data_IF_956115613217
#
_entry.id   IF_956115613217
#
_cell.length_a   1.000
_cell.length_b   1.000
_cell.length_c   1.000
_cell.angle_alpha   90.00
_cell.angle_beta   90.00
_cell.angle_gamma   90.00
#
_symmetry.space_group_name_H-M   'P 1'
#
loop_
_entity.id
_entity.type
_entity.pdbx_description
1 polymer ?
#
# COMPACT_ATOMS: atom_id res chain seq x y z
N UNK A 1 12.58 -0.07 21.28
CA UNK A 1 13.55 0.82 20.53
C UNK A 1 13.65 1.81 19.59
N UNK A 2 12.85 3.15 18.93
CA UNK A 2 12.94 3.76 17.67
C UNK A 2 14.17 3.47 16.93
N UNK A 3 14.23 2.80 16.21
CA UNK A 3 15.60 2.84 15.12
C UNK A 3 15.53 3.40 13.74
N UNK A 4 15.97 4.57 13.54
CA UNK A 4 16.17 5.39 12.84
C UNK A 4 16.62 4.45 11.42
N UNK A 5 17.17 3.11 11.58
CA UNK A 5 17.30 2.09 10.63
C UNK A 5 16.39 1.02 9.91
N UNK A 6 15.11 1.43 10.89
CA UNK A 6 14.21 0.45 10.64
C UNK A 6 13.98 -0.65 10.74
N UNK A 7 13.53 -1.53 9.64
CA UNK A 7 13.79 -3.24 10.05
C UNK A 7 15.23 -3.97 10.53
N UNK A 8 16.07 -3.49 9.40
CA UNK A 8 17.60 -3.99 9.55
C UNK A 8 17.98 -3.36 10.64
N UNK A 9 17.94 -1.99 11.04
CA UNK A 9 18.26 -1.57 12.76
C UNK A 9 18.45 -3.12 13.81
N UNK A 10 16.29 -3.75 14.02
CA UNK A 10 16.10 -4.30 14.98
C UNK A 10 16.63 -5.36 14.65
N UNK A 11 16.85 -6.22 13.59
CA UNK A 11 17.38 -7.26 12.87
C UNK A 11 18.83 -7.31 13.11
N UNK A 12 19.36 -6.23 13.34
CA UNK A 12 21.00 -6.53 13.33
C UNK A 12 21.28 -6.44 14.74
N UNK A 13 20.34 -5.88 15.26
CA UNK A 13 20.53 -5.89 16.81
C UNK A 13 20.01 -7.32 17.61
N UNK A 14 19.17 -7.69 17.36
CA UNK A 14 18.72 -9.20 17.86
C UNK A 14 18.81 -10.77 17.06
N UNK A 15 19.11 -10.45 15.99
CA UNK A 15 19.60 -12.00 14.86
C UNK A 15 20.99 -11.90 14.73
N UNK A 16 21.75 -10.81 14.67
CA UNK A 16 23.43 -10.48 14.82
C UNK A 16 23.63 -9.98 12.73
N UNK A 17 24.74 -9.98 12.70
CA UNK A 17 25.15 -9.28 11.35
C UNK A 17 24.16 -9.81 10.32
N UNK A 18 24.56 -11.00 9.79
CA UNK A 18 24.32 -12.03 8.70
C UNK A 18 22.66 -11.19 8.77
N UNK A 19 22.04 -11.74 9.49
CA UNK A 19 20.62 -11.91 9.45
C UNK A 19 19.81 -10.09 8.91
N UNK A 20 20.47 -9.60 9.59
CA UNK A 20 20.67 -8.09 9.66
C UNK A 20 20.81 -7.69 7.98
N UNK A 21 21.83 -8.14 7.64
CA UNK A 21 21.90 -7.76 5.73
C UNK A 21 21.59 -8.30 5.47
N UNK A 22 20.59 -9.44 5.12
CA UNK A 22 19.85 -10.14 4.43
C UNK A 22 18.43 -9.29 4.53
N UNK A 23 17.87 -9.01 5.69
CA UNK A 23 16.37 -8.02 5.98
C UNK A 23 17.07 -6.90 5.22
N UNK A 24 18.40 -5.71 4.96
CA UNK A 24 18.58 -4.64 4.25
C UNK A 24 18.58 -5.22 2.89
N UNK A 25 18.84 -6.11 2.34
CA UNK A 25 18.91 -6.93 0.58
C UNK A 25 17.49 -6.69 0.57
N UNK A 26 16.91 -7.42 1.08
CA UNK A 26 15.00 -7.54 1.15
C UNK A 26 14.49 -6.52 0.87
N UNK A 27 14.64 -5.40 1.94
CA UNK A 27 13.82 -4.43 2.10
C UNK A 27 14.52 -3.63 0.90
N UNK A 28 15.70 -2.94 -0.16
CA UNK A 28 15.75 -2.52 -0.44
C UNK A 28 15.46 -2.99 -1.97
N UNK A 29 15.39 -4.18 -2.09
CA UNK A 29 14.82 -4.96 -3.59
C UNK A 29 13.44 -4.82 -3.49
N UNK A 30 12.58 -4.63 -2.27
CA UNK A 30 11.65 -4.39 -2.24
C UNK A 30 11.20 -3.19 -3.04
N UNK A 31 11.86 -1.85 -2.12
CA UNK A 31 12.19 -0.38 -2.49
C UNK A 31 11.87 -0.30 -3.51
N UNK A 32 12.54 -0.65 -4.74
CA UNK A 32 12.90 -0.68 -6.11
C UNK A 32 11.54 -1.40 -6.78
N UNK A 33 11.29 -2.72 -6.23
CA UNK A 33 9.79 -2.89 -7.01
C UNK A 33 8.79 -2.08 -6.73
N UNK A 34 8.64 -1.50 -5.63
CA UNK A 34 7.76 -1.22 -5.50
C UNK A 34 7.54 0.58 -6.18
N UNK A 35 8.65 1.28 -5.99
CA UNK A 35 8.88 2.14 -7.07
C UNK A 35 8.87 1.53 -8.29
N UNK A 36 8.89 0.65 -9.35
CA UNK A 36 8.83 0.52 -10.40
C UNK A 36 7.43 0.06 -10.75
N UNK A 37 6.38 -0.86 -9.62
CA UNK A 37 5.26 -0.96 -9.35
C UNK A 37 4.00 0.22 -9.62
N UNK A 38 4.71 1.26 -9.02
CA UNK A 38 3.83 2.71 -9.03
C UNK A 38 4.25 3.17 -10.30
N UNK A 39 5.35 3.15 -10.56
CA UNK A 39 5.21 4.06 -12.14
C UNK A 39 4.49 3.11 -13.41
N UNK A 40 4.71 1.78 -13.06
CA UNK A 40 3.72 1.27 -14.08
C UNK A 40 2.10 1.25 -14.21
N UNK A 41 1.90 1.40 -12.49
CA UNK A 41 0.80 1.68 -12.34
C UNK A 41 0.12 3.02 -12.81
N UNK A 42 0.68 3.97 -12.52
CA UNK A 42 0.42 5.42 -13.13
C UNK A 42 0.50 5.39 -14.82
N UNK A 43 1.48 4.62 -15.31
CA UNK A 43 1.36 4.88 -16.90
C UNK A 43 0.50 4.12 -17.55
N UNK A 44 0.11 3.02 -16.93
CA UNK A 44 -1.38 2.39 -17.54
C UNK A 44 -2.25 3.53 -17.03
N UNK A 45 -2.56 4.12 -15.96
CA UNK A 45 -3.79 5.04 -15.69
C UNK A 45 -3.44 6.15 -17.17
N UNK A 46 -2.36 6.91 -17.57
CA UNK A 46 -2.34 7.45 -18.34
C UNK A 46 -2.63 6.80 -19.87
N UNK A 47 -2.36 5.95 -19.99
CA UNK A 47 -2.60 5.81 -21.49
C UNK A 47 -4.08 5.14 -21.35
N UNK A 48 -4.54 4.55 -20.70
CA UNK A 48 -6.45 4.75 -20.41
C UNK A 48 -6.95 5.88 -21.04
N UNK A 49 -6.41 6.96 -20.07
CA UNK A 49 -7.19 8.33 -20.23
C UNK A 49 -6.95 8.94 -21.48
N UNK A 50 -6.12 8.70 -22.26
CA UNK A 50 -5.24 9.49 -23.16
C UNK A 50 -5.59 8.86 -24.46
N UNK A 51 -6.44 7.35 -24.38
CA UNK A 51 -6.07 6.34 -25.62
C UNK A 51 -5.37 6.60 -26.26
N UNK A 52 -3.98 7.19 -25.72
CA UNK A 52 -2.65 6.66 -26.72
C UNK A 52 -2.48 5.78 -26.66
N UNK A 53 -1.14 5.27 -27.93
CA UNK A 53 -0.60 3.82 -28.08
C UNK A 53 0.20 3.40 -27.15
N UNK A 54 0.08 2.49 -26.51
CA UNK A 54 1.09 1.43 -26.04
C UNK A 54 2.63 2.28 -26.20
N UNK A 55 3.19 2.77 -27.15
CA UNK A 55 4.15 3.43 -27.46
C UNK A 55 5.03 4.61 -26.67
N UNK A 56 4.14 5.12 -26.30
CA UNK A 56 4.17 6.46 -25.18
C UNK A 56 4.26 6.32 -23.81
N UNK A 57 4.23 4.70 -23.84
CA UNK A 57 3.89 4.31 -21.96
C UNK A 57 5.57 4.34 -21.35
N UNK A 58 6.59 4.32 -22.03
CA UNK A 58 7.94 4.54 -21.87
C UNK A 58 7.69 6.28 -20.71
N UNK A 59 7.33 7.07 -22.42
CA UNK A 59 7.52 8.61 -21.72
C UNK A 59 6.83 8.99 -20.40
N UNK A 60 5.82 8.45 -20.28
CA UNK A 60 4.80 8.80 -19.08
C UNK A 60 5.56 7.65 -17.67
N UNK A 61 6.39 6.66 -17.71
CA UNK A 61 7.00 6.34 -16.60
C UNK A 61 8.51 7.19 -16.68
N UNK A 62 9.65 7.49 -17.57
CA UNK A 62 10.75 8.94 -17.05
C UNK A 62 9.94 10.21 -16.78
N UNK A 63 8.94 10.48 -17.21
CA UNK A 63 8.14 11.49 -16.56
C UNK A 63 7.80 11.52 -14.96
N UNK A 64 7.28 10.23 -14.62
CA UNK A 64 6.53 10.21 -13.61
C UNK A 64 7.60 10.21 -12.49
N UNK A 65 8.91 9.23 -13.31
CA UNK A 65 10.21 9.37 -12.37
C UNK A 65 11.20 10.80 -11.78
N UNK A 66 11.19 11.49 -13.12
CA UNK A 66 12.00 12.64 -13.43
C UNK A 66 10.72 13.76 -12.08
N UNK A 67 9.39 13.54 -12.18
CA UNK A 67 8.65 14.42 -11.17
C UNK A 67 8.58 13.59 -9.28
N UNK A 68 8.89 12.59 -9.54
CA UNK A 68 9.08 12.13 -8.14
C UNK A 68 10.57 12.75 -7.42
N UNK A 69 11.22 12.70 -8.41
CA UNK A 69 12.42 12.87 -7.94
C UNK A 69 12.67 13.81 -7.95
N UNK A 70 12.49 15.11 -8.18
CA UNK A 70 12.20 16.20 -8.73
C UNK A 70 11.88 17.01 -6.87
N UNK A 71 10.55 16.27 -7.00
CA UNK A 71 10.45 16.31 -5.14
C UNK A 71 11.08 16.13 -4.54
N UNK A 72 12.23 14.80 -4.13
CA UNK A 72 12.23 14.48 -3.60
C UNK A 72 13.76 15.25 -3.20
N UNK A 73 14.31 15.65 -4.28
CA UNK A 73 15.61 16.69 -3.96
C UNK A 73 15.09 17.88 -3.41
N UNK A 74 14.13 18.57 -3.54
CA UNK A 74 13.34 19.89 -3.03
C UNK A 74 13.87 19.75 -0.88
N UNK A 75 13.10 18.42 -1.01
CA UNK A 75 13.29 17.82 0.48
C UNK A 75 12.94 18.40 1.63
N UNK A 76 13.01 18.24 2.54
CA UNK A 76 12.41 18.97 3.97
C UNK A 76 10.89 19.50 4.21
N UNK A 77 10.34 20.94 4.47
CA UNK A 77 9.02 20.64 5.44
C UNK A 77 8.12 20.45 3.91
N UNK A 78 8.49 21.06 2.68
CA UNK A 78 7.62 21.02 1.53
C UNK A 78 7.57 19.96 1.04
N UNK A 79 8.67 19.02 1.23
CA UNK A 79 8.09 17.41 0.81
C UNK A 79 7.10 16.65 1.81
N UNK A 80 6.89 16.98 3.27
CA UNK A 80 6.25 16.57 3.85
C UNK A 80 4.29 17.20 3.99
N UNK A 81 4.83 18.58 3.84
CA UNK A 81 3.35 19.14 3.40
C UNK A 81 2.81 18.28 1.97
N UNK A 82 3.75 18.45 1.08
CA UNK A 82 3.04 17.25 -0.34
C UNK A 82 2.53 16.01 -0.17
N UNK A 83 3.25 15.16 0.62
CA UNK A 83 3.06 14.05 1.00
C UNK A 83 1.54 14.18 1.83
N UNK A 84 1.25 15.12 2.87
CA UNK A 84 0.55 14.67 3.91
C UNK A 84 -0.76 15.43 3.01
N UNK A 85 -0.42 16.15 2.11
CA UNK A 85 -1.74 16.66 0.97
C UNK A 85 -2.24 15.48 0.06
N UNK A 86 -1.24 14.50 -0.52
CA UNK A 86 -1.83 13.09 -1.30
C UNK A 86 -2.44 12.60 -0.37
N UNK A 87 -1.78 11.98 1.31
CA UNK A 87 -2.73 11.24 1.78
C UNK A 87 -4.09 11.89 2.51
N UNK A 88 -4.01 12.85 2.34
CA UNK A 88 -5.87 13.20 2.52
C UNK A 88 -6.40 13.13 1.30
N UNK A 89 -5.53 13.74 0.31
CA UNK A 89 -6.54 13.66 -1.19
C UNK A 89 -6.68 11.84 -1.38
N UNK A 90 -6.04 10.73 -0.86
CA UNK A 90 -6.13 9.53 -1.00
C UNK A 90 -7.38 9.00 -0.10
N UNK A 91 -7.35 9.41 1.27
CA UNK A 91 -8.19 9.27 1.95
C UNK A 91 -9.49 9.78 1.71
N UNK A 92 -9.72 11.50 1.01
CA UNK A 92 -10.55 11.90 0.55
C UNK A 92 -11.58 10.99 -0.64
N UNK A 93 -10.89 10.26 -1.74
CA UNK A 93 -11.27 9.55 -2.64
C UNK A 93 -11.49 7.69 -2.06
N UNK A 94 -11.24 7.71 -1.22
CA UNK A 94 -11.38 6.77 -0.43
C UNK A 94 -12.48 6.64 0.39
N UNK A 95 -13.01 7.33 0.78
CA UNK A 95 -14.02 7.68 1.61
C UNK A 95 -15.36 7.82 0.77
N UNK A 96 -14.93 8.34 -0.69
CA UNK A 96 -15.96 8.59 -2.02
C UNK A 96 -16.68 7.52 -2.07
N UNK A 97 -15.18 6.40 -2.50
CA UNK A 97 -15.85 5.42 -3.25
C UNK A 97 -16.91 4.48 -1.60
N UNK A 98 -16.13 4.47 -0.55
CA UNK A 98 -17.20 3.81 0.35
C UNK A 98 -18.42 4.48 0.57
N UNK A 99 -19.04 5.46 0.30
CA UNK A 99 -20.28 6.06 1.05
C UNK A 99 -21.02 6.08 -0.43
N UNK A 100 -20.49 6.04 -1.60
CA UNK A 100 -20.83 5.42 -3.10
C UNK A 100 -21.27 4.34 -3.22
N UNK A 101 -20.23 3.55 -2.53
CA UNK A 101 -20.53 1.76 -3.02
C UNK A 101 -21.99 1.46 -2.09
N UNK A 102 -22.25 1.79 -0.61
CA UNK A 102 -22.77 1.28 0.28
C UNK A 102 -24.57 1.00 -0.57
N UNK A 103 -24.79 2.03 -1.65
CA UNK A 103 -26.11 2.05 -1.66
C UNK A 103 -26.01 0.66 -2.90
N UNK A 104 -24.99 -0.31 -3.45
CA UNK A 104 -24.92 -0.34 -4.20
C UNK A 104 -24.30 -2.32 -3.92
N UNK A 105 -23.97 -2.58 -2.31
CA UNK A 105 -23.32 -3.32 -1.80
C UNK A 105 -24.69 -4.11 -1.70
N UNK A 106 -24.71 -5.57 -2.09
CA UNK A 106 -25.82 -6.13 -1.59
C UNK A 106 -24.84 -7.34 -1.47
N UNK A 107 -24.40 -7.91 -0.04
CA UNK A 107 -23.83 -9.13 -0.04
C UNK A 107 -24.78 -10.35 -0.28
N UNK A 108 -26.03 -10.45 -0.06
CA UNK A 108 -26.93 -11.38 -0.03
C UNK A 108 -26.65 -12.25 -1.50
N UNK A 109 -26.83 -10.85 -2.52
CA UNK A 109 -26.38 -11.36 -4.12
C UNK A 109 -25.64 -11.57 -4.38
N UNK A 110 -24.22 -11.15 -4.21
CA UNK A 110 -23.01 -11.24 -4.95
C UNK A 110 -21.98 -11.93 -3.86
N UNK A 111 -21.86 -12.23 -2.91
CA UNK A 111 -21.12 -13.07 -1.75
C UNK A 111 -21.60 -14.63 -2.11
N UNK A 112 -22.73 -15.10 -2.39
CA UNK A 112 -22.96 -16.60 -2.76
C UNK A 112 -22.58 -16.87 -4.33
N UNK A 113 -21.12 -17.55 -4.52
CA UNK A 113 -20.97 -18.42 -5.56
C UNK A 113 -21.97 -19.44 -6.02
N UNK A 114 -22.58 -18.92 -7.18
CA UNK A 114 -23.40 -19.93 -8.37
C UNK A 114 -23.12 -21.20 -8.23
N UNK A 115 -23.39 -22.36 -7.59
CA UNK A 115 -23.02 -23.46 -8.46
C UNK A 115 -24.35 -23.94 -9.10
N UNK A 116 -24.01 -24.90 -10.19
CA UNK A 116 -25.29 -25.40 -11.15
C UNK A 116 -26.37 -26.17 -10.09
N UNK A 117 -26.00 -26.64 -8.84
CA UNK A 117 -27.39 -27.14 -8.04
C UNK A 117 -27.68 -26.26 -6.78
N UNK A 118 -27.69 -25.38 -7.11
CA UNK A 118 -28.55 -24.16 -5.73
C UNK A 118 -27.88 -24.37 -4.18
N UNK A 119 -26.48 -25.03 -4.27
CA UNK A 119 -25.87 -24.83 -2.72
C UNK A 119 -24.98 -23.62 -2.67
N UNK A 120 -25.22 -22.56 -1.57
CA UNK A 120 -24.54 -21.57 -1.63
C UNK A 120 -22.80 -21.91 -0.69
N UNK A 121 -22.11 -22.08 -1.57
CA UNK A 121 -20.64 -22.06 -1.59
C UNK A 121 -20.09 -20.53 -1.06
N UNK A 122 -19.19 -20.68 0.01
CA UNK A 122 -18.79 -19.67 0.28
C UNK A 122 -17.47 -19.58 -0.09
N UNK A 123 -16.99 -20.64 -0.38
CA UNK A 123 -15.45 -20.28 -0.70
C UNK A 123 -14.82 -20.96 -2.11
N UNK A 124 -14.59 -20.34 -3.14
CA UNK A 124 -13.81 -20.76 -4.51
C UNK A 124 -12.59 -21.64 -4.30
N UNK A 125 -12.26 -22.26 -4.84
CA UNK A 125 -10.90 -23.28 -4.75
C UNK A 125 -10.77 -24.20 -4.35
N UNK A 126 -9.48 -24.57 -3.75
CA UNK A 126 -9.41 -25.37 -2.65
C UNK A 126 -7.88 -24.61 -1.43
N UNK A 127 -7.42 -25.51 -0.71
CA UNK A 127 -6.47 -24.71 0.03
C UNK A 127 -5.50 -24.03 -0.74
N UNK A 128 -5.17 -24.56 -2.06
CA UNK A 128 -4.11 -23.97 -2.42
C UNK A 128 -4.89 -22.30 -3.19
N UNK A 129 -6.01 -22.33 -3.78
CA UNK A 129 -6.87 -21.17 -4.01
C UNK A 129 -6.79 -19.91 -3.39
N UNK A 130 -6.98 -20.20 -1.94
CA UNK A 130 -6.70 -20.10 -0.82
C UNK A 130 -5.41 -18.88 -0.27
N UNK A 131 -4.58 -20.06 -0.54
CA UNK A 131 -2.82 -19.12 -0.53
C UNK A 131 -2.37 -18.63 -1.48
N UNK A 132 -3.04 -18.72 -2.72
CA UNK A 132 -2.74 -17.99 -4.03
C UNK A 132 -3.03 -16.36 -3.21
N UNK A 133 -4.02 -16.40 -2.70
CA UNK A 133 -4.96 -14.83 -2.84
C UNK A 133 -4.79 -14.06 -1.62
N UNK A 134 -4.26 -15.00 -0.57
CA UNK A 134 -3.78 -14.22 0.54
C UNK A 134 -3.03 -12.98 0.25
N UNK A 135 -1.59 -13.57 -0.57
CA UNK A 135 -0.99 -11.97 -0.96
C UNK A 135 -1.50 -11.01 -1.59
N UNK A 136 -2.22 -10.99 -1.83
CA UNK A 136 -3.33 -10.03 -2.47
C UNK A 136 -3.71 -9.39 -1.32
N UNK A 137 -4.31 -10.01 -0.13
CA UNK A 137 -4.95 -8.89 0.81
C UNK A 137 -3.79 -8.53 1.66
N UNK A 138 -2.92 -8.58 1.74
CA UNK A 138 -1.57 -8.44 2.35
C UNK A 138 -1.25 -7.05 1.66
N UNK A 139 -1.80 -6.42 0.70
CA UNK A 139 -0.95 -5.68 -0.32
C UNK A 139 -1.89 -4.19 0.03
N UNK A 140 -3.19 -4.52 1.07
CA UNK A 140 -3.56 -3.40 1.92
C UNK A 140 -3.02 -2.51 3.39
N UNK A 141 -2.15 -3.95 3.95
CA UNK A 141 -0.96 -3.42 5.13
C UNK A 141 0.17 -3.23 4.39
N UNK A 142 0.91 -2.69 2.96
CA UNK A 142 1.99 -1.90 2.63
C UNK A 142 2.13 -0.84 3.02
N UNK A 143 3.10 -0.37 3.54
CA UNK A 143 3.80 0.20 3.85
C UNK A 143 4.13 1.16 5.04
N UNK A 144 3.24 0.10 6.13
CA UNK A 144 2.98 0.88 7.82
C UNK A 144 4.80 0.78 8.05
N UNK A 145 5.54 0.02 7.14
CA UNK A 145 7.28 -0.13 7.43
C UNK A 145 7.46 1.50 7.52
N UNK A 146 7.47 2.48 6.40
CA UNK A 146 7.57 4.18 6.16
C UNK A 146 7.53 4.90 7.77
N UNK A 147 6.49 4.37 8.75
CA UNK A 147 6.86 5.08 10.24
C UNK A 147 7.91 5.04 10.75
N UNK A 148 8.21 4.04 10.53
CA UNK A 148 9.93 3.04 11.76
C UNK A 148 11.28 4.02 10.70
N UNK A 149 10.88 4.24 9.24
CA UNK A 149 12.13 5.10 8.45
C UNK A 149 11.95 6.51 9.21
N UNK A 150 10.54 7.07 9.21
CA UNK A 150 10.79 8.63 9.25
C UNK A 150 11.05 9.02 11.12
N UNK A 151 11.09 7.52 11.77
CA UNK A 151 11.36 7.98 13.07
C UNK A 151 12.21 9.02 13.94
N UNK A 152 13.89 9.17 12.63
CA UNK A 152 14.77 10.18 12.44
C UNK A 152 14.41 11.22 12.35
N UNK A 153 12.97 11.68 11.83
CA UNK A 153 12.59 13.14 12.26
C UNK A 153 11.57 13.63 12.72
N UNK A 154 11.12 12.94 13.60
CA UNK A 154 10.17 12.84 14.64
C UNK A 154 10.66 13.47 15.93
N UNK A 155 10.06 14.68 16.30
CA UNK A 155 10.71 15.48 17.59
C UNK A 155 10.76 14.20 18.99
N UNK A 156 9.84 13.27 19.14
CA UNK A 156 9.45 12.11 20.26
C UNK A 156 9.32 11.18 19.78
N UNK A 157 10.03 10.19 19.16
CA UNK A 157 9.84 8.98 18.43
C UNK A 157 8.81 8.11 19.55
N UNK A 158 9.53 7.68 20.59
CA UNK A 158 9.18 7.00 21.64
C UNK A 158 7.66 7.18 22.45
N UNK A 159 7.17 8.19 22.14
CA UNK A 159 5.51 8.42 22.08
C UNK A 159 4.50 8.20 20.92
N UNK A 160 5.32 8.77 19.54
CA UNK A 160 4.44 9.10 18.79
C UNK A 160 4.39 8.06 17.83
N UNK A 161 5.48 7.38 17.68
CA UNK A 161 5.90 6.05 16.65
C UNK A 161 4.83 5.26 16.87
N UNK A 162 4.33 4.47 18.18
CA UNK A 162 3.39 4.01 18.93
C UNK A 162 2.12 4.09 18.27
N UNK A 163 1.47 5.36 18.85
CA UNK A 163 0.69 5.99 18.61
C UNK A 163 -0.07 5.77 17.24
N UNK A 164 1.52 6.32 16.54
CA UNK A 164 0.82 6.75 14.77
C UNK A 164 0.81 5.31 14.13
N UNK A 165 1.49 4.17 14.57
CA UNK A 165 1.19 2.50 14.11
C UNK A 165 0.33 1.74 14.64
N UNK A 166 -0.58 2.48 16.10
CA UNK A 166 -1.90 1.72 16.32
C UNK A 166 -2.77 2.36 15.32
N UNK A 167 -2.43 3.87 15.03
CA UNK A 167 -3.46 4.29 14.53
C UNK A 167 -3.55 4.31 13.29
N UNK A 168 -2.49 3.70 12.44
CA UNK A 168 -2.65 3.78 11.05
C UNK A 168 -2.89 2.04 10.69
N UNK A 169 -2.78 0.99 11.88
CA UNK A 169 -3.35 0.06 11.87
C UNK A 169 -4.82 -0.44 11.96
N UNK A 170 -5.29 0.36 12.68
CA UNK A 170 -6.66 0.63 13.03
C UNK A 170 -7.41 1.26 12.02
N UNK A 171 -6.63 2.23 11.47
CA UNK A 171 -7.58 2.72 10.48
C UNK A 171 -7.57 1.63 8.95
N UNK A 172 -6.40 1.42 8.79
CA UNK A 172 -6.28 0.39 7.43
C UNK A 172 -7.47 -0.93 7.70
N UNK A 173 -7.01 -1.49 9.35
CA UNK A 173 -7.90 -2.13 8.96
C UNK A 173 -9.38 -2.04 8.63
N UNK A 174 -10.05 -0.80 9.54
CA UNK A 174 -11.05 -0.86 9.08
C UNK A 174 -11.79 -0.60 7.74
N UNK A 175 -10.76 0.73 6.91
CA UNK A 175 -10.98 0.96 5.66
C UNK A 175 -10.98 -0.14 5.00
N UNK A 176 -10.00 -1.54 5.41
CA UNK A 176 -10.02 -3.27 4.44
C UNK A 176 -10.73 -3.47 4.45
N UNK A 177 -11.59 -3.82 5.60
CA UNK A 177 -13.28 -4.60 5.90
C UNK A 177 -13.82 -3.76 5.22
N UNK A 178 -14.44 -2.40 5.24
CA UNK A 178 -14.98 -1.33 4.47
C UNK A 178 -14.74 -1.93 2.77
N UNK A 179 -13.64 -1.80 2.65
CA UNK A 179 -13.91 -2.18 1.06
C UNK A 179 -14.04 -3.93 0.59
N UNK A 180 -13.59 -4.40 1.31
CA UNK A 180 -14.09 -5.96 1.05
C UNK A 180 -15.39 -5.94 1.11
N UNK A 181 -16.04 -5.55 1.59
CA UNK A 181 -17.48 -5.70 2.16
C UNK A 181 -18.56 -5.24 0.79
N UNK A 182 -17.73 -3.34 0.50
CA UNK A 182 -18.48 -3.18 -0.30
C UNK A 182 -18.12 -3.51 -1.98
N UNK A 183 -16.98 -4.10 -2.13
CA UNK A 183 -16.49 -4.69 -3.33
C UNK A 183 -17.20 -6.08 -3.71
N UNK A 184 -17.49 -6.54 -2.63
CA UNK A 184 -17.95 -7.80 -2.61
C UNK A 184 -19.48 -7.84 -3.11
#
# INVERSE_FOLDING_TARGET
LPFAGGAYGVARVTLGIFPGYLVAVCDSYKSIIYCSASAFAVGRILTGVTMGELRNEYAYWVAFYVFCLSIHLYGGRNFWRFNSMLAVLSVQILFMYIFGSIKFANFEKFAPYPNEEGSEQWFQGGMYDFMRVLPLGTRFYMGMQSINLACGQIKNPKTEVPKGYLGAMTFTLFTSFAVLFLAA
#
